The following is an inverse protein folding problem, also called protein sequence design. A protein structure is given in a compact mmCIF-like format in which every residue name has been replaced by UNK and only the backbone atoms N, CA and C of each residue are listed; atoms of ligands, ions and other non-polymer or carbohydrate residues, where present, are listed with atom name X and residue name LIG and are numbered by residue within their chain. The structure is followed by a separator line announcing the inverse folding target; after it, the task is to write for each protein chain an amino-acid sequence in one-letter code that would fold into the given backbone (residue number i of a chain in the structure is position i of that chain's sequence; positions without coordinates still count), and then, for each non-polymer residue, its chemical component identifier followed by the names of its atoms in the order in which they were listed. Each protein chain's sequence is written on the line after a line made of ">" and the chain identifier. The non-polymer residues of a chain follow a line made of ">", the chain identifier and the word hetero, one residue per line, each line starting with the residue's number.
data_IF_959222970776
#
_entry.id   IF_959222970776
#
_cell.length_a   1.000
_cell.length_b   1.000
_cell.length_c   1.000
_cell.angle_alpha   90.00
_cell.angle_beta   90.00
_cell.angle_gamma   90.00
#
_symmetry.space_group_name_H-M   'P 1'
#
loop_
_entity.id
_entity.type
_entity.pdbx_description
1 polymer ?
#
# COMPACT_ATOMS: atom_id res chain seq x y z
N UNK A 1 -25.19 12.45 5.19
CA UNK A 1 -24.27 11.73 5.44
C UNK A 1 -22.71 12.69 4.80
N UNK A 2 -21.73 12.42 5.69
CA UNK A 2 -20.68 13.23 4.90
C UNK A 2 -19.70 12.03 4.47
N UNK A 3 -18.73 13.38 3.35
CA UNK A 3 -18.03 12.39 2.50
C UNK A 3 -16.68 12.79 2.53
N UNK A 4 -15.69 12.30 2.26
CA UNK A 4 -14.27 12.93 2.44
C UNK A 4 -13.77 12.82 1.01
N UNK A 5 -12.51 12.91 0.73
CA UNK A 5 -11.49 12.91 -0.50
C UNK A 5 -10.41 13.27 0.02
N UNK A 6 -9.35 12.06 0.12
CA UNK A 6 -8.42 12.42 0.47
C UNK A 6 -7.52 12.82 -0.86
N UNK A 7 -6.97 14.00 -0.11
CA UNK A 7 -6.50 15.07 -1.06
C UNK A 7 -4.65 14.94 -1.76
N UNK A 8 -4.61 14.50 -2.95
CA UNK A 8 -3.10 14.05 -2.99
C UNK A 8 -1.95 15.68 -2.85
N UNK A 9 -1.28 16.07 -3.49
CA UNK A 9 -0.05 17.34 -3.21
C UNK A 9 -0.95 18.28 -3.72
N UNK A 10 -1.04 19.87 -3.18
CA UNK A 10 -1.60 20.56 -3.20
C UNK A 10 -0.91 21.74 -2.87
N UNK A 11 -0.22 22.83 -3.89
CA UNK A 11 0.00 23.64 -3.48
C UNK A 11 -0.85 25.04 -2.93
N UNK A 12 -2.36 24.99 -3.39
CA UNK A 12 -2.96 26.03 -3.05
C UNK A 12 -4.32 25.34 -2.13
N UNK A 13 -4.06 25.35 -1.12
CA UNK A 13 -5.20 24.69 -0.13
C UNK A 13 -6.30 26.30 0.15
N UNK A 14 -5.76 26.97 0.67
CA UNK A 14 -6.59 28.36 0.63
C UNK A 14 -7.59 28.71 -0.30
N UNK A 15 -7.37 28.61 -1.52
CA UNK A 15 -8.61 28.88 -2.78
C UNK A 15 -9.14 27.68 -3.53
N UNK A 16 -8.57 26.35 -2.28
CA UNK A 16 -9.79 25.08 -3.07
C UNK A 16 -10.98 24.87 -2.95
N UNK A 17 -11.47 25.27 -3.78
CA UNK A 17 -13.13 25.35 -4.09
C UNK A 17 -14.18 24.06 -4.30
N UNK A 18 -13.13 23.14 -4.87
CA UNK A 18 -13.58 22.23 -6.09
C UNK A 18 -12.69 21.49 -6.29
N UNK A 19 -13.11 19.95 -5.78
CA UNK A 19 -12.25 18.75 -6.11
C UNK A 19 -12.68 18.30 -8.04
N UNK A 20 -11.41 18.02 -8.84
CA UNK A 20 -11.68 18.11 -9.95
C UNK A 20 -11.08 16.78 -10.59
N UNK A 21 -11.63 15.95 -11.87
CA UNK A 21 -11.39 15.00 -12.24
C UNK A 21 -9.85 14.83 -12.67
N UNK A 22 -9.24 13.92 -12.47
CA UNK A 22 -7.68 14.04 -13.20
C UNK A 22 -7.55 14.44 -14.90
N UNK A 23 -8.46 14.53 -15.98
CA UNK A 23 -8.74 14.89 -17.23
C UNK A 23 -9.03 16.10 -17.36
N UNK A 24 -9.61 17.06 -16.16
CA UNK A 24 -9.64 18.35 -16.27
C UNK A 24 -8.38 19.37 -16.16
N UNK A 25 -7.70 18.11 -15.14
CA UNK A 25 -6.41 19.14 -14.70
C UNK A 25 -5.06 18.65 -15.71
N UNK A 26 -5.43 17.66 -17.12
CA UNK A 26 -4.06 17.28 -17.31
C UNK A 26 -3.50 16.39 -16.42
N UNK A 27 -3.64 15.51 -15.33
CA UNK A 27 -3.10 14.66 -15.03
C UNK A 27 -3.40 13.26 -15.72
N UNK A 28 -2.32 12.41 -15.75
CA UNK A 28 -2.60 10.77 -16.40
C UNK A 28 -3.44 10.38 -15.13
N UNK A 29 -4.05 9.11 -15.80
CA UNK A 29 -4.45 8.08 -15.06
C UNK A 29 -3.11 6.84 -15.03
N UNK A 30 -3.23 6.26 -13.91
CA UNK A 30 -2.32 5.09 -13.53
C UNK A 30 -2.33 4.02 -14.52
N UNK A 31 -1.49 3.37 -15.37
CA UNK A 31 -1.24 2.62 -16.71
C UNK A 31 -2.24 1.53 -16.18
N UNK A 32 -2.97 0.67 -17.03
CA UNK A 32 -3.57 -0.15 -16.90
C UNK A 32 -5.33 -0.02 -16.91
N UNK A 33 -5.93 0.83 -16.31
CA UNK A 33 -7.38 1.17 -15.93
C UNK A 33 -7.61 2.15 -17.13
N UNK A 34 -9.21 1.77 -16.86
CA UNK A 34 -9.64 2.25 -18.12
C UNK A 34 -9.37 3.62 -18.09
N UNK A 35 -9.85 3.83 -19.28
CA UNK A 35 -9.26 5.84 -19.66
C UNK A 35 -10.67 6.71 -19.20
N UNK A 36 -12.19 6.19 -19.37
CA UNK A 36 -12.54 7.20 -18.67
C UNK A 36 -13.09 7.44 -17.01
N UNK A 37 -11.80 6.34 -16.45
CA UNK A 37 -12.06 6.95 -15.03
C UNK A 37 -11.43 8.15 -14.50
N UNK A 38 -10.85 8.43 -15.63
CA UNK A 38 -9.82 10.04 -15.46
C UNK A 38 -11.17 11.23 -15.46
N UNK A 39 -12.05 10.55 -15.23
CA UNK A 39 -13.56 11.60 -15.08
C UNK A 39 -14.19 12.18 -14.09
N UNK A 40 -13.84 10.68 -13.37
CA UNK A 40 -14.41 10.78 -11.46
C UNK A 40 -13.45 11.70 -10.40
N UNK A 41 -14.34 12.12 -9.34
CA UNK A 41 -13.82 12.06 -8.49
C UNK A 41 -13.54 11.01 -7.20
N UNK A 42 -12.93 10.58 -6.38
CA UNK A 42 -13.42 9.62 -6.03
C UNK A 42 -13.38 10.02 -4.22
N UNK A 43 -14.39 9.41 -4.04
CA UNK A 43 -14.70 9.42 -2.21
C UNK A 43 -14.78 8.87 -0.98
N UNK A 44 -15.15 8.67 -0.07
CA UNK A 44 -15.17 7.60 0.89
C UNK A 44 -16.08 8.48 2.19
N UNK A 45 -16.75 7.42 2.57
CA UNK A 45 -17.51 7.76 3.74
C UNK A 45 -17.02 7.21 5.14
N UNK A 46 -15.51 7.22 4.91
CA UNK A 46 -15.04 7.23 6.39
C UNK A 46 -13.69 8.08 6.12
N UNK A 47 -13.48 9.03 6.69
CA UNK A 47 -12.55 10.25 7.51
C UNK A 47 -11.26 8.42 7.56
N UNK A 48 -10.88 8.24 7.98
CA UNK A 48 -9.90 7.15 8.18
C UNK A 48 -9.60 6.35 6.66
N UNK A 49 -10.21 6.41 5.94
CA UNK A 49 -10.14 5.99 4.96
C UNK A 49 -9.58 7.13 4.18
N UNK A 50 -10.07 8.07 3.96
CA UNK A 50 -9.59 9.30 2.98
C UNK A 50 -8.52 9.94 3.30
N UNK A 51 -7.99 9.59 4.93
CA UNK A 51 -6.25 9.82 5.98
C UNK A 51 -5.29 8.90 4.94
N UNK A 52 -5.81 7.57 4.81
CA UNK A 52 -4.88 6.89 4.03
C UNK A 52 -4.43 7.02 2.56
N UNK A 53 -5.52 7.41 1.72
CA UNK A 53 -5.78 7.74 0.44
C UNK A 53 -4.82 8.96 0.00
N UNK A 54 -5.34 10.28 1.01
CA UNK A 54 -4.08 10.98 0.54
C UNK A 54 -2.51 10.61 1.30
N UNK A 55 -2.39 9.99 2.09
CA UNK A 55 -0.95 8.83 2.55
C UNK A 55 -0.17 8.88 1.43
N UNK A 56 -1.12 7.72 0.62
CA UNK A 56 -0.76 7.08 -0.61
C UNK A 56 -0.49 7.96 -1.70
N UNK A 57 -1.28 9.31 -1.71
CA UNK A 57 -1.32 10.13 -2.75
C UNK A 57 -0.30 11.00 -2.50
N UNK A 58 0.70 11.16 -1.52
CA UNK A 58 1.65 11.90 -1.40
C UNK A 58 1.41 13.02 -0.46
N UNK A 59 -0.04 13.45 -0.21
CA UNK A 59 -0.47 14.51 0.30
C UNK A 59 -0.91 14.17 1.38
N UNK A 60 -1.32 15.42 2.25
CA UNK A 60 -1.32 15.21 3.86
C UNK A 60 -2.63 16.17 4.17
N UNK A 61 -3.80 16.17 3.56
CA UNK A 61 -5.13 16.85 3.36
C UNK A 61 -6.36 16.02 3.35
N UNK A 62 -7.24 15.64 4.24
CA UNK A 62 -8.66 15.66 3.58
C UNK A 62 -9.49 16.55 3.79
N UNK A 63 -10.25 16.81 2.71
CA UNK A 63 -11.66 17.07 2.14
C UNK A 63 -12.82 16.91 2.38
N UNK A 64 -13.37 17.48 3.20
CA UNK A 64 -15.29 16.92 3.14
C UNK A 64 -15.67 17.87 2.50
N UNK A 65 -16.55 16.90 1.61
CA UNK A 65 -16.71 17.27 0.01
C UNK A 65 -18.88 17.55 0.22
N UNK A 66 -19.08 18.69 -0.83
CA UNK A 66 -21.17 18.85 -0.94
C UNK A 66 -21.18 17.49 -2.20
N UNK A 67 -21.89 16.56 -1.86
CA UNK A 67 -22.31 15.30 -2.32
C UNK A 67 -23.91 15.75 -2.73
N UNK A 68 -24.43 16.95 -2.33
CA UNK A 68 -25.82 17.58 -2.75
C UNK A 68 -26.17 17.28 -4.41
N UNK A 69 -27.10 16.74 -4.88
CA UNK A 69 -27.36 16.27 -5.61
C UNK A 69 -26.43 15.49 -7.19
N UNK A 70 -25.51 15.00 -6.65
CA UNK A 70 -24.38 14.34 -7.30
C UNK A 70 -25.19 13.05 -6.96
N UNK A 71 -24.62 11.81 -8.22
CA UNK A 71 -24.75 10.69 -8.24
C UNK A 71 -23.45 9.92 -8.08
N UNK A 72 -23.48 9.25 -6.72
CA UNK A 72 -22.65 8.40 -6.16
C UNK A 72 -22.60 7.03 -6.90
N UNK A 73 -21.14 6.34 -7.23
CA UNK A 73 -21.23 5.39 -8.10
C UNK A 73 -20.20 4.15 -7.00
N UNK A 74 -20.66 2.93 -6.78
CA UNK A 74 -19.56 2.50 -5.98
C UNK A 74 -17.94 2.73 -7.05
N UNK A 75 -16.99 2.42 -5.86
CA UNK A 75 -15.85 2.67 -6.62
C UNK A 75 -15.02 0.87 -7.43
N UNK A 76 -14.62 0.71 -8.29
CA UNK A 76 -14.25 -0.46 -8.70
C UNK A 76 -13.23 -1.32 -7.96
N UNK A 77 -12.43 -0.17 -7.58
CA UNK A 77 -10.68 -0.39 -7.13
C UNK A 77 -11.39 -0.81 -5.43
N UNK A 78 -12.14 0.23 -4.82
CA UNK A 78 -12.68 0.30 -3.45
C UNK A 78 -13.82 0.12 -2.81
N UNK A 79 -15.05 -1.35 -3.45
CA UNK A 79 -16.41 -1.25 -3.46
C UNK A 79 -16.81 -1.35 -1.91
N UNK A 80 -15.92 -1.61 -0.79
CA UNK A 80 -16.89 -1.31 0.54
C UNK A 80 -16.05 0.11 1.11
N UNK A 81 -15.15 0.71 0.48
CA UNK A 81 -14.98 1.80 1.24
C UNK A 81 -15.05 2.89 0.22
N UNK A 82 -14.88 3.26 -1.35
CA UNK A 82 -15.30 3.57 -1.95
C UNK A 82 -15.99 3.91 -2.85
N UNK A 83 -16.14 5.65 -3.13
CA UNK A 83 -17.69 5.73 -3.67
C UNK A 83 -16.82 6.79 -4.91
N UNK A 84 -17.18 7.01 -6.31
CA UNK A 84 -17.15 8.18 -7.28
C UNK A 84 -17.86 8.87 -7.69
N UNK A 85 -17.87 9.81 -7.85
CA UNK A 85 -19.04 11.15 -8.40
C UNK A 85 -18.12 11.07 -10.14
N UNK A 86 -19.02 11.44 -11.33
CA UNK A 86 -18.27 11.55 -12.24
C UNK A 86 -18.58 13.39 -12.28
N UNK A 87 -17.53 13.79 -13.17
CA UNK A 87 -17.04 15.48 -12.86
C UNK A 87 -16.82 16.21 -11.66
N UNK A 88 -16.73 17.42 -11.43
CA UNK A 88 -16.15 17.86 -10.12
C UNK A 88 -17.03 18.36 -9.51
N UNK A 89 -16.08 17.91 -7.67
CA UNK A 89 -17.23 17.92 -6.48
C UNK A 89 -17.08 19.07 -5.75
N UNK A 90 -17.83 20.29 -5.48
CA UNK A 90 -17.54 21.19 -4.43
C UNK A 90 -16.93 20.85 -2.91
N UNK A 91 -16.16 21.60 -2.94
CA UNK A 91 -15.69 21.52 -1.24
C UNK A 91 -16.19 21.95 -0.16
N UNK A 92 -16.65 21.38 0.95
CA UNK A 92 -17.04 21.83 2.16
C UNK A 92 -16.18 22.78 2.86
N UNK A 93 -15.19 21.71 3.51
CA UNK A 93 -14.09 22.02 4.55
C UNK A 93 -12.96 21.35 4.13
N UNK A 94 -11.52 21.79 4.02
CA UNK A 94 -10.20 21.28 3.79
C UNK A 94 -9.64 21.28 5.52
N UNK A 95 -8.81 20.18 5.70
CA UNK A 95 -8.25 19.84 7.07
C UNK A 95 -7.09 19.09 6.40
N UNK A 96 -6.17 20.04 6.70
CA UNK A 96 -4.57 20.03 6.24
C UNK A 96 -4.15 19.14 7.66
N UNK A 97 -3.32 17.83 7.31
CA UNK A 97 -3.02 17.00 8.68
C UNK A 97 -1.52 17.65 8.91
N UNK A 98 -1.25 17.51 10.12
CA UNK A 98 0.67 17.13 10.55
C UNK A 98 0.79 16.14 10.05
N UNK A 99 1.91 16.09 8.88
CA UNK A 99 2.67 14.79 8.32
C UNK A 99 2.70 13.54 9.54
N UNK A 100 2.79 13.93 11.02
CA UNK A 100 3.41 13.25 12.19
C UNK A 100 1.75 12.48 12.30
N UNK A 101 0.45 12.55 11.61
CA UNK A 101 -0.43 12.20 12.30
C UNK A 101 -1.01 11.16 11.05
N UNK A 102 -0.51 11.38 9.98
CA UNK A 102 -0.84 10.38 8.74
C UNK A 102 -1.08 8.92 9.28
N UNK A 103 -1.22 7.97 8.85
CA UNK A 103 -1.09 6.52 9.31
C UNK A 103 0.08 6.10 8.58
N UNK A 104 0.91 5.16 9.79
CA UNK A 104 1.86 4.45 8.78
C UNK A 104 1.27 3.53 7.67
N UNK A 105 1.93 2.55 7.18
CA UNK A 105 1.91 1.86 6.18
C UNK A 105 1.21 0.55 6.51
N UNK A 106 1.20 0.17 7.49
CA UNK A 106 0.31 -1.20 7.94
C UNK A 106 -0.94 -0.79 8.79
N UNK A 107 -0.82 0.78 9.13
CA UNK A 107 -2.24 1.47 9.47
C UNK A 107 -3.23 1.35 7.98
N UNK A 108 -2.37 1.95 7.32
CA UNK A 108 -3.02 2.09 5.93
C UNK A 108 -3.07 0.79 5.14
N UNK A 109 -2.58 -0.10 5.07
CA UNK A 109 -3.14 -1.49 4.98
C UNK A 109 -4.20 -2.01 5.56
N UNK A 110 -4.36 -1.65 7.25
CA UNK A 110 -5.54 -2.11 7.83
C UNK A 110 -6.89 -1.50 7.44
N UNK A 111 -6.67 -0.22 7.25
CA UNK A 111 -7.92 0.75 6.88
C UNK A 111 -8.19 0.20 5.38
N UNK A 112 -7.53 -0.11 4.64
CA UNK A 112 -7.98 -0.22 3.04
C UNK A 112 -8.23 -2.20 2.98
N UNK A 113 -7.38 -2.66 4.03
CA UNK A 113 -8.11 -3.97 3.88
C UNK A 113 -9.28 -4.65 3.61
N UNK A 114 -10.20 -4.12 3.83
CA UNK A 114 -11.96 -4.61 3.40
C UNK A 114 -12.29 -5.08 1.90
N UNK A 115 -11.29 -4.01 0.78
CA UNK A 115 -11.08 -4.01 -0.01
C UNK A 115 -10.02 -5.03 -1.05
N UNK A 116 -9.28 -4.71 -0.10
CA UNK A 116 -7.68 -5.91 -0.47
C UNK A 116 -8.29 -6.92 -0.92
N UNK A 117 -8.43 -7.72 -2.06
CA UNK A 117 -8.30 -8.71 -2.55
C UNK A 117 -7.28 -9.26 -3.97
N UNK A 118 -7.36 -10.50 -3.99
CA UNK A 118 -7.05 -11.37 -4.84
C UNK A 118 -7.63 -11.55 -5.96
N UNK A 119 -7.05 -11.21 -7.52
CA UNK A 119 -8.21 -12.01 -8.23
C UNK A 119 -8.80 -13.27 -7.96
N UNK A 120 -10.27 -12.98 -8.56
CA UNK A 120 -11.18 -13.96 -7.65
C UNK A 120 -12.03 -13.40 -6.63
N UNK A 121 -11.51 -12.73 -6.32
CA UNK A 121 -12.27 -12.07 -5.15
C UNK A 121 -12.23 -12.32 -3.37
N UNK A 122 -10.83 -13.37 -3.51
CA UNK A 122 -10.12 -13.54 -1.95
C UNK A 122 -9.55 -12.31 -1.17
N UNK A 123 -9.65 -12.88 0.06
CA UNK A 123 -9.02 -11.36 0.50
C UNK A 123 -7.99 -11.69 0.54
N UNK A 124 -6.89 -10.56 1.02
CA UNK A 124 -5.85 -10.81 1.10
C UNK A 124 -4.98 -10.87 2.68
N UNK A 125 -5.74 -10.37 3.18
CA UNK A 125 -6.11 -10.46 4.72
C UNK A 125 -6.74 -11.39 5.64
N UNK A 126 -6.23 -12.14 6.48
CA UNK A 126 -7.42 -12.89 7.95
C UNK A 126 -8.52 -11.75 8.21
N UNK A 127 -9.07 -12.25 9.35
CA UNK A 127 -9.17 -11.30 10.04
C UNK A 127 -8.93 -10.57 11.26
N UNK A 128 -7.82 -11.46 11.47
CA UNK A 128 -6.54 -11.26 12.79
C UNK A 128 -5.73 -10.14 12.15
N UNK A 129 -5.52 -10.19 9.90
CA UNK A 129 -4.82 -9.19 9.59
C UNK A 129 -3.36 -9.89 9.13
N UNK A 130 -3.41 -11.39 8.98
CA UNK A 130 -2.28 -11.77 8.51
C UNK A 130 -2.29 -12.29 7.12
N UNK A 131 -1.55 -12.34 6.69
CA UNK A 131 -1.54 -12.15 5.05
C UNK A 131 -1.68 -13.14 4.31
N UNK A 132 -2.81 -13.59 3.49
CA UNK A 132 -3.20 -14.78 2.63
C UNK A 132 -2.93 -14.88 1.31
N UNK A 133 -1.63 -15.28 1.14
CA UNK A 133 -0.98 -15.49 -0.62
C UNK A 133 -2.02 -16.42 -1.23
N UNK A 134 -2.24 -15.18 -2.48
CA UNK A 134 -2.67 -16.34 -3.80
C UNK A 134 -2.19 -17.55 -4.31
N UNK A 135 -2.73 -18.20 -4.96
CA UNK A 135 -2.25 -19.84 -5.16
C UNK A 135 -0.69 -19.73 -6.49
N UNK A 136 -0.90 -18.85 -6.65
CA UNK A 136 0.84 -19.14 -6.79
C UNK A 136 2.15 -18.95 -5.87
N UNK A 137 1.88 -18.55 -5.09
CA UNK A 137 3.20 -18.96 -3.73
C UNK A 137 2.44 -20.44 -3.43
N UNK A 138 1.02 -21.00 -3.06
CA UNK A 138 1.37 -21.83 -2.64
C UNK A 138 1.72 -23.21 -3.73
N UNK A 139 1.65 -22.80 -5.31
CA UNK A 139 2.01 -23.59 -6.23
C UNK A 139 4.28 -23.67 -5.87
N UNK A 140 4.50 -22.84 -5.27
CA UNK A 140 5.66 -22.59 -5.14
C UNK A 140 6.36 -23.24 -3.84
N UNK A 141 5.53 -24.01 -3.26
CA UNK A 141 5.63 -24.52 -2.00
C UNK A 141 5.18 -23.94 -0.71
N UNK A 142 4.99 -22.53 -0.92
CA UNK A 142 4.64 -22.13 0.33
C UNK A 142 3.32 -22.62 1.20
N UNK A 143 3.09 -21.89 2.62
CA UNK A 143 1.59 -22.13 3.35
C UNK A 143 1.77 -20.98 3.91
N UNK A 144 0.20 -20.50 4.13
CA UNK A 144 -0.09 -18.96 4.42
C UNK A 144 0.57 -18.98 5.60
N UNK A 145 0.58 -20.27 7.24
CA UNK A 145 1.88 -20.11 8.15
C UNK A 145 2.98 -19.48 7.89
N UNK A 146 3.68 -19.69 6.67
CA UNK A 146 5.09 -19.25 6.79
C UNK A 146 4.92 -17.61 6.54
N UNK A 147 4.45 -16.89 6.37
CA UNK A 147 4.73 -15.58 6.31
C UNK A 147 3.83 -15.03 7.97
N UNK A 148 3.65 -15.59 8.67
CA UNK A 148 3.46 -15.22 9.70
C UNK A 148 4.25 -14.40 10.43
N UNK A 149 5.64 -14.86 10.34
CA UNK A 149 6.47 -13.84 10.52
C UNK A 149 6.68 -12.14 10.23
N UNK A 150 5.94 -11.85 8.93
CA UNK A 150 6.08 -10.53 8.85
C UNK A 150 5.03 -9.90 9.79
N UNK A 151 4.45 -11.01 10.44
CA UNK A 151 3.03 -10.34 11.30
C UNK A 151 1.76 -9.43 10.93
N UNK A 152 1.28 -8.70 11.42
CA UNK A 152 -0.09 -8.51 10.94
C UNK A 152 -0.07 -7.12 10.37
N UNK A 153 -0.40 -7.12 8.85
CA UNK A 153 -1.17 -6.18 8.25
C UNK A 153 0.07 -5.71 7.38
N UNK A 154 0.46 -6.65 6.91
CA UNK A 154 2.17 -6.65 6.41
C UNK A 154 1.92 -5.90 4.55
N UNK A 155 2.36 -4.58 4.28
CA UNK A 155 1.97 -3.76 3.02
C UNK A 155 2.27 -5.05 1.96
N UNK A 156 1.71 -5.67 1.30
CA UNK A 156 1.96 -6.20 0.19
C UNK A 156 3.04 -6.30 -0.84
N UNK A 157 2.90 -4.23 -1.10
CA UNK A 157 4.00 -3.75 -2.09
C UNK A 157 5.11 -4.03 -1.74
N UNK A 158 5.43 -4.44 -0.45
CA UNK A 158 6.63 -4.69 0.01
C UNK A 158 7.33 -5.96 0.26
N UNK A 159 6.58 -6.67 -0.48
CA UNK A 159 7.08 -8.59 -0.68
C UNK A 159 7.31 -8.44 -2.01
N UNK A 160 8.44 -9.30 -2.64
CA UNK A 160 9.64 -9.60 -3.70
C UNK A 160 9.07 -10.26 -4.25
N UNK A 161 8.42 -11.31 -4.72
CA UNK A 161 8.84 -12.32 -5.37
C UNK A 161 10.29 -12.20 -6.59
N UNK A 162 10.98 -13.04 -6.34
CA UNK A 162 12.18 -13.67 -7.20
C UNK A 162 12.14 -14.74 -7.98
N UNK A 163 12.68 -14.72 -8.81
CA UNK A 163 12.52 -15.99 -9.97
C UNK A 163 12.75 -17.02 -10.00
N UNK A 164 13.88 -17.18 -8.99
CA UNK A 164 13.91 -18.90 -8.23
C UNK A 164 12.58 -18.97 -7.03
N UNK A 165 11.85 -18.02 -6.74
CA UNK A 165 10.50 -17.98 -6.18
C UNK A 165 10.83 -17.53 -4.64
N UNK A 166 12.01 -17.46 -4.04
CA UNK A 166 12.33 -16.96 -2.76
C UNK A 166 11.52 -15.59 -3.15
N UNK A 167 10.97 -15.05 -1.52
CA UNK A 167 10.49 -14.10 -1.35
C UNK A 167 11.00 -13.24 -0.68
N UNK A 168 11.07 -12.08 -0.67
CA UNK A 168 12.44 -10.91 -0.15
C UNK A 168 11.45 -10.09 0.57
N UNK A 169 10.99 -9.67 2.07
CA UNK A 169 10.45 -8.69 2.38
C UNK A 169 11.39 -7.55 2.90
N UNK A 170 11.05 -6.38 2.44
CA UNK A 170 11.34 -5.41 2.70
C UNK A 170 11.22 -4.23 3.91
N UNK A 171 11.72 -3.48 4.81
CA UNK A 171 11.29 -2.80 5.76
C UNK A 171 11.51 -0.85 5.78
N UNK A 172 10.68 -0.33 6.42
CA UNK A 172 10.79 1.37 5.99
C UNK A 172 12.19 1.43 6.71
N UNK A 173 13.40 0.91 6.97
CA UNK A 173 14.89 0.83 7.73
C UNK A 173 15.56 0.30 6.31
N UNK A 174 15.15 0.02 5.12
CA UNK A 174 15.89 -0.92 3.81
C UNK A 174 16.84 -2.29 4.03
N UNK A 175 15.83 -2.60 5.35
CA UNK A 175 16.50 -4.46 5.53
C UNK A 175 16.06 -4.80 4.54
N UNK A 176 16.45 -6.05 4.27
CA UNK A 176 16.18 -6.76 3.20
C UNK A 176 16.13 -8.28 3.63
N UNK A 177 15.43 -9.11 3.89
CA UNK A 177 14.42 -10.14 4.59
C UNK A 177 14.44 -11.52 3.93
N UNK A 178 14.82 -12.41 3.69
CA UNK A 178 14.25 -13.92 2.64
C UNK A 178 13.66 -14.85 3.13
N UNK A 179 12.51 -15.33 2.46
CA UNK A 179 12.58 -16.59 2.86
C UNK A 179 11.84 -17.24 1.54
N UNK A 180 12.28 -18.67 1.84
CA UNK A 180 12.70 -19.61 0.78
C UNK A 180 12.05 -20.66 0.80
N UNK A 181 11.44 -21.31 -0.31
CA UNK A 181 10.26 -22.46 -0.46
C UNK A 181 11.25 -23.83 -0.07
N UNK A 182 10.30 -24.81 0.81
CA UNK A 182 11.01 -25.82 1.14
C UNK A 182 12.26 -26.69 0.51
N UNK A 183 11.81 -27.02 -0.74
CA UNK A 183 13.03 -27.65 -1.60
C UNK A 183 14.28 -26.75 -2.34
N UNK A 184 14.45 -25.26 -1.93
CA UNK A 184 15.23 -24.15 -2.59
C UNK A 184 16.53 -24.78 -2.05
N UNK A 185 17.36 -24.48 -3.56
CA UNK A 185 18.93 -25.01 -3.55
C UNK A 185 19.65 -24.57 -2.62
N UNK A 186 19.27 -23.12 -2.07
CA UNK A 186 20.10 -22.10 -1.41
C UNK A 186 19.90 -22.50 0.06
N UNK A 187 19.09 -23.46 0.46
CA UNK A 187 18.84 -24.27 1.71
C UNK A 187 19.88 -24.56 2.11
N UNK A 188 20.47 -25.64 1.66
CA UNK A 188 21.32 -26.57 2.23
C UNK A 188 21.16 -27.18 3.38
N UNK A 189 19.82 -27.64 3.84
CA UNK A 189 19.22 -28.26 5.05
C UNK A 189 18.79 -26.89 5.63
N UNK A 190 19.42 -25.85 5.64
CA UNK A 190 19.39 -24.42 6.67
C UNK A 190 17.56 -24.17 6.90
N UNK A 191 17.07 -23.50 7.66
CA UNK A 191 16.09 -22.84 7.73
C UNK A 191 15.57 -21.96 6.49
N UNK A 192 14.22 -22.17 6.26
CA UNK A 192 13.57 -21.61 5.25
C UNK A 192 12.26 -20.53 5.31
N UNK A 193 12.45 -20.51 6.93
CA UNK A 193 11.16 -19.02 6.86
C UNK A 193 12.58 -18.27 8.69
N UNK A 194 12.47 -17.31 8.19
CA UNK A 194 13.24 -16.87 9.56
C UNK A 194 12.53 -17.36 11.03
N UNK A 195 13.38 -17.17 11.80
CA UNK A 195 12.44 -17.28 13.34
C UNK A 195 12.60 -16.26 14.35
N UNK A 196 12.94 -14.36 13.67
CA UNK A 196 12.50 -13.24 13.95
C UNK A 196 11.30 -13.13 13.16
N UNK A 197 10.21 -12.05 14.26
CA UNK A 197 9.56 -11.48 13.61
C UNK A 197 9.58 -9.60 13.23
N UNK A 198 8.80 -9.77 11.95
CA UNK A 198 8.96 -7.94 11.44
C UNK A 198 7.85 -7.43 12.05
N UNK A 199 7.21 -7.38 13.03
CA UNK A 199 6.11 -7.06 13.73
C UNK A 199 5.69 -5.03 13.58
N UNK A 200 7.12 -4.58 14.18
CA UNK A 200 7.64 -3.54 14.40
C UNK A 200 7.94 -2.66 12.80
N UNK A 201 7.98 -3.37 12.10
CA UNK A 201 8.56 -2.53 10.93
C UNK A 201 7.50 -2.02 9.76
N UNK A 202 7.58 -1.20 9.27
CA UNK A 202 6.57 -0.43 9.40
C UNK A 202 5.61 0.58 9.93
N UNK A 203 6.17 0.52 11.29
CA UNK A 203 5.16 1.31 12.02
C UNK A 203 5.80 2.65 12.56
N UNK A 204 6.95 2.77 11.88
CA UNK A 204 7.65 4.21 12.78
C UNK A 204 7.58 5.49 12.06
N UNK A 205 7.12 5.00 10.27
CA UNK A 205 7.34 6.07 9.38
C UNK A 205 5.73 6.84 9.32
N UNK A 206 5.01 7.43 9.88
CA UNK A 206 4.00 8.16 9.44
C UNK A 206 3.93 8.74 8.23
N UNK A 207 2.76 8.77 7.05
CA UNK A 207 2.55 8.77 6.12
C UNK A 207 3.82 8.11 4.66
N UNK A 208 3.79 8.21 3.71
CA UNK A 208 4.56 8.18 3.00
C UNK A 208 5.19 6.27 2.94
N UNK A 209 3.95 5.76 2.07
CA UNK A 209 4.30 4.74 1.45
C UNK A 209 5.08 4.85 0.49
N UNK A 210 6.40 4.37 0.46
CA UNK A 210 6.89 4.69 -0.91
C UNK A 210 6.65 4.04 -2.01
N UNK A 211 7.03 4.44 -3.28
CA UNK A 211 6.32 3.44 -4.62
C UNK A 211 7.69 2.42 -4.00
N UNK A 212 7.24 0.95 -4.14
CA UNK A 212 7.93 -0.06 -4.20
C UNK A 212 9.18 -0.03 -5.37
N UNK A 213 9.07 0.58 -6.65
CA UNK A 213 9.52 1.38 -7.21
C UNK A 213 10.98 1.94 -7.10
N UNK A 214 10.94 3.20 -5.87
CA UNK A 214 11.77 4.29 -5.10
C UNK A 214 12.52 3.69 -4.37
N UNK A 215 12.28 2.30 -3.71
CA UNK A 215 12.48 1.46 -2.97
C UNK A 215 13.69 0.73 -3.41
N UNK A 216 13.34 -0.42 -4.19
CA UNK A 216 13.88 -0.87 -5.02
C UNK A 216 15.06 -0.54 -5.83
N UNK A 217 14.55 0.61 -6.26
CA UNK A 217 16.17 1.73 -7.04
C UNK A 217 17.17 2.13 -5.89
N UNK A 218 16.23 2.00 -4.39
CA UNK A 218 17.78 2.34 -3.40
C UNK A 218 18.03 1.18 -2.99
N UNK A 219 17.55 0.17 -3.45
CA UNK A 219 18.16 -0.93 -3.20
C UNK A 219 19.10 -1.74 -3.84
N UNK A 220 19.09 -1.63 -5.06
CA UNK A 220 19.67 -1.27 -6.16
C UNK A 220 20.84 -0.51 -6.11
N UNK A 221 20.79 0.59 -5.79
CA UNK A 221 21.98 1.31 -5.49
C UNK A 221 23.02 1.17 -4.52
N UNK A 222 22.75 0.80 -3.25
CA UNK A 222 23.24 -0.41 -2.18
C UNK A 222 23.82 -1.41 -2.53
N UNK A 223 23.34 -2.08 -3.56
CA UNK A 223 23.65 -3.39 -3.51
C UNK A 223 24.91 -3.48 -4.53
N UNK A 224 24.66 -2.12 -5.49
CA UNK A 224 25.65 -2.30 -6.78
C UNK A 224 26.83 -1.43 -6.29
N UNK A 225 26.76 -0.44 -5.39
CA UNK A 225 27.83 0.44 -5.28
C UNK A 225 28.18 0.34 -3.53
N UNK A 226 27.83 -0.31 -2.70
CA UNK A 226 27.85 -0.17 -1.11
C UNK A 226 27.86 -1.37 -1.01
N UNK A 227 28.82 -2.77 -1.23
CA UNK A 227 28.42 -4.27 -1.09
C UNK A 227 28.92 -4.33 0.59
N UNK A 228 29.93 -3.94 1.15
CA UNK A 228 30.03 -3.87 2.73
C UNK A 228 28.51 -3.68 3.64
N UNK A 229 27.50 -2.51 2.87
CA UNK A 229 26.56 -2.38 3.43
C UNK A 229 25.19 -3.25 2.86
N UNK A 230 25.40 -3.44 1.39
CA UNK A 230 24.27 -4.24 1.42
C UNK A 230 24.35 -5.52 1.95
N UNK A 231 25.51 -6.13 2.68
CA UNK A 231 25.75 -7.33 3.52
C UNK A 231 25.32 -7.00 4.72
N UNK A 232 24.84 -6.00 5.49
CA UNK A 232 24.33 -5.60 6.38
C UNK A 232 23.20 -5.70 7.03
N UNK A 233 22.67 -5.27 5.35
CA UNK A 233 21.21 -4.98 5.01
C UNK A 233 20.14 -6.07 4.82
N UNK A 234 21.20 -7.51 4.14
CA UNK A 234 20.72 -8.45 3.65
C UNK A 234 20.62 -9.52 5.00
N UNK A 235 19.26 -10.13 5.02
CA UNK A 235 19.13 -11.25 6.29
C UNK A 235 18.99 -12.41 5.55
N UNK A 236 19.27 -13.20 5.35
CA UNK A 236 19.11 -15.04 5.26
C UNK A 236 18.35 -15.60 6.55
N UNK A 237 17.03 -16.34 6.23
CA UNK A 237 16.46 -16.88 7.85
C UNK A 237 17.17 -17.82 8.44
N UNK A 238 18.42 -18.17 8.19
CA UNK A 238 19.19 -18.90 9.49
C UNK A 238 19.75 -17.97 10.29
N UNK A 239 20.29 -16.67 9.61
CA UNK A 239 21.25 -15.62 10.29
C UNK A 239 20.51 -14.75 11.51
N UNK A 240 19.47 -15.16 11.49
CA UNK A 240 18.03 -14.30 12.20
C UNK A 240 17.17 -15.22 13.30
#
# INVERSE_FOLDING_TARGET
>A
MRYWHGLGRCDDLDNLTMIRPAHELGVAIRDGVPHDWGNYVYLTSSEEAAQAFTALANGHTVVEVDTTGLVLEPDPDFGTLGLRVRGPVPVRAVTPMNPRELPHARNITKILSPDHTWPGGLPKYTQDGYLQFPQQFLDNGYTNSDFHWLGRWWPIDFLIPGDDARVTALTDDNHMYHMYPENHPDLQGRRRIPHGTLEDAWTATPGYCPPSADLLMSLQIIIKWDQPRARTLTHKPWEW
#
